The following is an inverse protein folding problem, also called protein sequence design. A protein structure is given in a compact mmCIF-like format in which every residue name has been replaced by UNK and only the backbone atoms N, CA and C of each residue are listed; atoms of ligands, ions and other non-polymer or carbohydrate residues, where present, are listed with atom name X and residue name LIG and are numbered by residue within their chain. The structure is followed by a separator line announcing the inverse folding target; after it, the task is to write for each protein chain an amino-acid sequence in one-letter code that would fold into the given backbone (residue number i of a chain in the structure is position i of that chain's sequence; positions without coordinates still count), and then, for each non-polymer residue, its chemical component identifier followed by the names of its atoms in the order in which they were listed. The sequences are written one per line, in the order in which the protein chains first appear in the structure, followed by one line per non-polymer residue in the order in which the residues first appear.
data_IF_383762800702
#
_entry.id   IF_383762800702
#
_cell.length_a   1.000
_cell.length_b   1.000
_cell.length_c   1.000
_cell.angle_alpha   90.00
_cell.angle_beta   90.00
_cell.angle_gamma   90.00
#
_symmetry.space_group_name_H-M   'P 1'
#
loop_
_entity.id
_entity.type
_entity.pdbx_description
1 polymer ?
#
# COMPACT_ATOMS: atom_id res chain seq x y z
N UNK A 1 15.67 6.89 -1.20
CA UNK A 1 15.50 5.41 -2.37
C UNK A 1 15.12 4.35 -0.81
N UNK A 2 13.99 3.72 -1.26
CA UNK A 2 13.37 2.62 -0.57
C UNK A 2 13.87 1.49 -1.30
N UNK A 3 13.68 0.24 -1.09
CA UNK A 3 14.46 -1.00 -1.65
C UNK A 3 13.09 -1.86 -1.47
N UNK A 4 12.43 -2.54 -2.58
CA UNK A 4 11.10 -3.51 -2.79
C UNK A 4 11.76 -4.94 -2.09
N UNK A 5 11.86 -5.12 -0.68
CA UNK A 5 12.20 -6.93 -0.27
C UNK A 5 11.36 -7.82 -1.09
N UNK A 6 11.71 -9.29 -1.36
CA UNK A 6 10.84 -10.32 -1.62
C UNK A 6 10.47 -10.69 -0.78
N UNK A 7 9.51 -11.32 -0.23
CA UNK A 7 9.28 -12.60 1.05
C UNK A 7 9.11 -13.21 -0.02
N UNK A 8 9.92 -14.64 1.05
CA UNK A 8 10.00 -16.05 0.01
C UNK A 8 8.68 -16.84 0.59
N UNK A 9 7.66 -16.39 0.30
CA UNK A 9 5.92 -17.32 0.80
C UNK A 9 6.02 -17.79 0.05
N UNK A 10 6.13 -18.23 -1.46
CA UNK A 10 5.96 -19.37 -2.20
C UNK A 10 4.42 -19.28 -2.87
N UNK A 11 3.70 -18.28 -2.77
CA UNK A 11 2.00 -18.11 -3.31
C UNK A 11 2.11 -16.84 -4.24
N UNK A 12 1.42 -17.36 -5.56
CA UNK A 12 1.25 -16.65 -6.20
C UNK A 12 1.49 -14.94 -6.19
N UNK A 13 0.76 -14.47 -4.95
CA UNK A 13 1.38 -13.39 -5.21
C UNK A 13 2.28 -12.92 -3.98
N UNK A 14 3.58 -11.88 -4.45
CA UNK A 14 4.82 -12.11 -3.19
C UNK A 14 4.54 -10.67 -2.59
N UNK A 15 3.88 -10.95 -1.22
CA UNK A 15 3.65 -9.73 -0.35
C UNK A 15 5.10 -8.95 -0.03
N UNK A 16 6.16 -7.86 0.11
CA UNK A 16 6.99 -7.49 -0.02
C UNK A 16 6.89 -6.18 0.88
N UNK A 17 7.90 -5.73 1.57
CA UNK A 17 7.78 -4.56 2.50
C UNK A 17 8.90 -3.54 1.63
N UNK A 18 8.68 -2.41 2.53
CA UNK A 18 9.99 -1.30 1.67
C UNK A 18 10.36 -1.04 2.62
N UNK A 19 11.90 -1.32 2.26
CA UNK A 19 13.30 -1.23 3.27
C UNK A 19 14.38 -0.23 2.84
N UNK A 20 15.16 0.22 4.02
CA UNK A 20 16.11 0.83 3.71
C UNK A 20 17.52 0.65 2.88
N UNK A 21 17.97 -0.70 3.51
CA UNK A 21 18.83 -1.51 2.90
C UNK A 21 19.04 -2.27 1.61
N UNK A 22 19.84 -1.68 0.82
CA UNK A 22 19.39 -2.50 -0.56
C UNK A 22 19.42 -4.09 -0.35
N UNK A 23 17.99 -4.19 -1.41
CA UNK A 23 17.78 -5.57 -1.80
C UNK A 23 17.81 -5.54 -2.73
N UNK A 24 17.97 -6.22 -3.88
CA UNK A 24 18.31 -6.60 -5.39
C UNK A 24 17.53 -8.35 -5.46
N UNK A 25 16.74 -8.15 -6.29
CA UNK A 25 16.11 -9.36 -6.70
C UNK A 25 15.70 -9.07 -8.72
N UNK A 26 15.61 -10.49 -9.45
CA UNK A 26 15.38 -10.66 -10.36
C UNK A 26 13.79 -10.30 -10.48
N UNK A 27 13.17 -9.06 -10.90
CA UNK A 27 11.64 -9.11 -11.49
C UNK A 27 11.20 -9.41 -12.28
N UNK A 28 12.06 -9.95 -13.43
CA UNK A 28 11.20 -11.44 -14.59
C UNK A 28 10.74 -12.08 -14.04
N UNK A 29 11.17 -12.78 -13.32
CA UNK A 29 10.42 -14.05 -12.91
C UNK A 29 9.29 -13.78 -11.90
N UNK A 30 9.07 -12.63 -11.39
CA UNK A 30 8.26 -12.66 -10.35
C UNK A 30 7.17 -11.88 -11.24
N UNK A 31 5.53 -12.38 -10.89
CA UNK A 31 4.22 -11.93 -11.46
C UNK A 31 3.50 -10.49 -10.79
N UNK A 32 2.50 -10.67 -9.91
CA UNK A 32 2.17 -8.89 -9.31
C UNK A 32 2.74 -9.48 -7.97
N UNK A 33 3.19 -8.46 -7.62
CA UNK A 33 3.92 -8.15 -6.37
C UNK A 33 3.15 -7.37 -5.45
N UNK A 34 2.76 -7.53 -4.45
CA UNK A 34 1.99 -6.60 -4.08
C UNK A 34 3.14 -5.70 -2.56
N UNK A 35 3.35 -4.62 -2.61
CA UNK A 35 4.49 -3.85 -1.73
C UNK A 35 3.65 -3.31 -0.87
N UNK A 36 4.06 -3.35 0.73
CA UNK A 36 3.46 -2.86 1.77
C UNK A 36 4.04 -1.83 2.88
N UNK A 37 4.20 -1.09 3.48
CA UNK A 37 4.88 -0.57 4.46
C UNK A 37 4.89 0.90 4.73
N UNK A 38 5.08 1.17 6.15
CA UNK A 38 4.69 2.37 6.70
C UNK A 38 4.80 3.76 5.68
N UNK A 39 5.86 3.54 4.55
CA UNK A 39 6.36 4.62 3.71
C UNK A 39 5.15 4.74 2.84
N UNK A 40 4.42 3.89 2.19
CA UNK A 40 3.41 3.76 1.69
C UNK A 40 2.34 4.61 2.59
N UNK A 41 1.90 5.59 2.29
CA UNK A 41 1.00 6.62 2.47
C UNK A 41 -0.14 7.50 1.76
N UNK A 42 -1.57 7.81 2.07
CA UNK A 42 -2.39 8.12 1.24
C UNK A 42 -2.01 9.13 0.97
N UNK A 43 -2.62 9.48 -0.57
CA UNK A 43 -2.61 11.15 -1.32
C UNK A 43 -1.00 11.02 -1.76
N UNK A 44 -0.50 10.10 -1.68
CA UNK A 44 0.98 10.49 -2.66
C UNK A 44 1.65 9.87 -3.76
N UNK A 45 2.87 10.58 -4.25
CA UNK A 45 2.90 9.84 -6.10
C UNK A 45 4.63 9.10 -5.31
N UNK A 46 4.46 8.02 -6.15
CA UNK A 46 5.61 7.13 -6.11
C UNK A 46 6.26 6.84 -7.40
N UNK A 47 7.16 6.53 -7.58
CA UNK A 47 8.30 6.79 -8.94
C UNK A 47 8.76 5.10 -9.02
N UNK A 48 7.88 4.18 -8.97
CA UNK A 48 8.79 3.05 -9.19
C UNK A 48 9.54 2.63 -10.29
N UNK A 49 10.85 2.27 -9.84
CA UNK A 49 11.86 2.14 -10.79
C UNK A 49 12.65 0.52 -10.96
N UNK A 50 12.95 -0.13 -12.32
CA UNK A 50 13.79 -0.89 -12.94
C UNK A 50 15.23 -0.47 -12.74
N UNK A 51 16.34 -1.22 -11.69
CA UNK A 51 17.74 -0.63 -11.58
C UNK A 51 18.51 -2.14 -12.43
N UNK A 52 19.22 -1.78 -13.85
CA UNK A 52 19.91 -2.90 -14.83
C UNK A 52 20.92 -3.33 -13.38
N UNK A 53 21.40 -4.66 -13.56
CA UNK A 53 21.99 -5.31 -12.60
C UNK A 53 23.65 -4.63 -12.91
N UNK A 54 24.16 -3.91 -13.53
CA UNK A 54 25.14 -2.97 -13.70
C UNK A 54 25.36 -2.01 -12.67
N UNK A 55 24.33 -1.47 -12.54
CA UNK A 55 24.05 -0.20 -11.54
C UNK A 55 24.10 -0.44 -9.88
N UNK A 56 23.93 -2.15 -9.29
CA UNK A 56 23.84 -2.65 -8.24
C UNK A 56 24.93 -1.96 -7.21
N UNK A 57 24.60 -1.04 -6.00
CA UNK A 57 25.11 -0.45 -5.23
C UNK A 57 25.88 1.04 -5.63
N UNK A 58 25.39 1.04 -6.73
CA UNK A 58 25.36 3.04 -7.16
C UNK A 58 24.12 3.37 -8.37
N UNK A 59 22.81 3.06 -7.50
CA UNK A 59 21.62 3.15 -8.44
C UNK A 59 21.24 5.08 -8.69
N UNK A 60 21.71 5.77 -7.33
CA UNK A 60 21.87 7.31 -7.66
C UNK A 60 22.68 8.17 -8.79
N UNK A 61 23.38 7.31 -9.49
CA UNK A 61 24.47 7.66 -10.16
C UNK A 61 24.22 6.99 -11.61
N UNK A 62 23.58 5.79 -11.35
CA UNK A 62 23.51 4.97 -12.46
C UNK A 62 22.44 5.45 -13.95
N UNK A 63 22.75 5.46 -15.18
CA UNK A 63 21.90 5.98 -16.39
C UNK A 63 21.29 4.67 -17.00
N UNK A 64 21.38 3.23 -16.49
CA UNK A 64 20.92 2.24 -16.93
C UNK A 64 19.38 2.16 -16.00
N UNK A 65 18.69 2.83 -15.92
CA UNK A 65 17.53 2.70 -14.84
C UNK A 65 16.23 2.82 -16.05
N UNK A 66 15.29 2.15 -15.79
CA UNK A 66 13.68 2.38 -16.51
C UNK A 66 13.03 3.60 -16.16
N UNK A 67 12.58 4.02 -17.13
CA UNK A 67 11.78 4.90 -16.61
C UNK A 67 10.60 4.67 -15.66
N UNK A 68 10.54 6.27 -15.00
CA UNK A 68 10.06 5.89 -13.74
C UNK A 68 8.38 5.61 -13.95
N UNK A 69 7.61 4.60 -13.23
CA UNK A 69 6.44 4.35 -13.44
C UNK A 69 5.73 4.96 -11.77
N UNK A 70 4.66 6.24 -12.36
CA UNK A 70 4.47 6.80 -11.41
C UNK A 70 3.21 6.56 -11.15
N UNK A 71 3.11 6.12 -9.98
CA UNK A 71 1.64 5.51 -8.77
C UNK A 71 1.16 6.57 -8.27
N UNK A 72 -0.21 6.88 -7.95
CA UNK A 72 -0.77 8.01 -7.22
C UNK A 72 -2.00 7.14 -6.24
N UNK A 73 -1.39 7.08 -4.69
CA UNK A 73 -2.50 6.82 -3.82
C UNK A 73 -3.26 7.23 -3.47
N UNK A 74 -4.80 6.91 -3.37
CA UNK A 74 -5.87 7.71 -3.54
C UNK A 74 -5.88 7.91 -1.52
N UNK A 75 -6.69 9.01 -1.26
CA UNK A 75 -6.93 9.52 0.16
C UNK A 75 -7.09 8.09 1.61
N UNK A 76 -7.14 8.73 1.95
CA UNK A 76 -7.09 6.93 3.26
C UNK A 76 -8.63 7.29 3.49
N UNK A 77 -9.13 5.90 3.27
CA UNK A 77 -10.41 5.42 3.65
C UNK A 77 -11.07 5.27 2.03
N UNK A 78 -10.60 5.74 1.09
CA UNK A 78 -11.03 6.19 -0.25
C UNK A 78 -10.97 4.01 -0.84
N UNK A 79 -11.80 3.35 -0.61
CA UNK A 79 -11.25 2.40 -0.81
C UNK A 79 -12.24 1.10 -2.39
N UNK A 80 -13.44 2.49 -3.07
CA UNK A 80 -14.28 2.13 -3.76
C UNK A 80 -13.32 2.47 -5.26
N UNK A 81 -13.03 3.68 -5.25
CA UNK A 81 -13.01 4.01 -6.39
C UNK A 81 -11.28 3.62 -7.15
N UNK A 82 -11.91 3.51 -8.42
CA UNK A 82 -10.23 2.89 -9.23
C UNK A 82 -10.00 4.37 -9.46
N UNK A 83 -8.55 4.68 -9.02
CA UNK A 83 -7.21 5.21 -10.03
C UNK A 83 -7.78 6.52 -10.99
N UNK A 84 -8.95 6.88 -10.85
CA UNK A 84 -9.08 8.49 -10.67
C UNK A 84 -9.27 9.10 -9.75
N UNK A 85 -8.21 9.70 -9.41
CA UNK A 85 -8.43 11.02 -8.80
C UNK A 85 -9.88 11.67 -9.04
N UNK A 86 -10.58 11.33 -8.50
CA UNK A 86 -12.04 12.18 -8.44
C UNK A 86 -11.28 12.56 -7.57
N UNK A 87 -12.35 14.29 -7.53
CA UNK A 87 -11.86 14.99 -6.95
C UNK A 87 -11.49 15.03 -5.33
N UNK A 88 -10.05 15.66 -5.10
CA UNK A 88 -9.67 15.27 -3.69
C UNK A 88 -10.64 16.06 -2.34
N UNK A 89 -11.23 16.40 -2.78
CA UNK A 89 -12.04 17.47 -1.65
C UNK A 89 -13.34 16.38 -0.68
N UNK A 90 -14.08 15.59 -2.02
CA UNK A 90 -15.22 14.74 -1.72
C UNK A 90 -15.21 13.35 -1.25
N UNK A 91 -13.52 12.92 -1.31
CA UNK A 91 -13.59 11.75 -0.89
C UNK A 91 -12.69 10.90 0.40
N UNK A 92 -12.77 10.36 1.30
CA UNK A 92 -13.79 9.03 1.25
C UNK A 92 -15.11 9.54 1.37
N UNK A 93 -16.43 9.19 0.94
CA UNK A 93 -17.08 9.30 0.55
C UNK A 93 -18.54 7.96 1.22
N UNK A 94 -19.73 8.33 1.11
CA UNK A 94 -20.34 7.16 2.20
C UNK A 94 -20.62 5.70 1.52
N UNK A 95 -20.18 5.89 0.63
CA UNK A 95 -20.02 4.57 -0.70
C UNK A 95 -18.76 3.79 -0.26
N UNK A 96 -17.93 4.34 0.36
CA UNK A 96 -17.05 3.67 0.41
C UNK A 96 -17.07 3.06 2.15
N UNK A 97 -17.82 3.69 2.89
CA UNK A 97 -17.84 2.72 4.75
C UNK A 97 -19.10 1.82 3.69
N UNK A 98 -20.00 1.90 2.70
CA UNK A 98 -21.14 0.69 2.45
C UNK A 98 -20.09 -0.05 1.59
N UNK A 99 -19.32 0.06 1.14
CA UNK A 99 -18.46 -1.18 0.48
C UNK A 99 -17.37 -1.86 1.52
N UNK A 100 -17.13 -1.36 2.33
CA UNK A 100 -16.67 -1.75 3.74
C UNK A 100 -17.41 -2.54 4.45
N UNK A 101 -18.67 -2.75 4.60
CA UNK A 101 -19.45 -3.10 5.36
C UNK A 101 -19.69 -4.45 3.81
N UNK A 102 -19.71 -3.93 2.55
CA UNK A 102 -20.31 -5.08 1.94
C UNK A 102 -19.42 -6.51 2.08
N UNK A 103 -17.62 -5.39 2.25
CA UNK A 103 -16.63 -6.90 2.66
C UNK A 103 -16.88 -7.32 3.76
N UNK A 104 -17.19 -6.96 5.00
CA UNK A 104 -17.41 -7.73 5.84
C UNK A 104 -18.17 -8.55 6.19
N UNK A 105 -19.18 -8.08 5.47
CA UNK A 105 -20.41 -9.30 5.10
C UNK A 105 -19.81 -10.30 3.93
N UNK A 106 -18.78 -10.50 3.20
CA UNK A 106 -18.62 -11.04 2.01
C UNK A 106 -19.52 -11.34 0.69
N UNK A 107 -19.73 -10.12 0.65
CA UNK A 107 -20.90 -9.78 -0.64
C UNK A 107 -20.29 -9.30 -1.86
N UNK A 108 -20.48 -10.13 -2.75
CA UNK A 108 -20.34 -10.45 -3.94
C UNK A 108 -19.54 -8.81 -4.46
N UNK A 109 -18.57 -8.36 -5.21
CA UNK A 109 -18.46 -7.03 -5.81
C UNK A 109 -17.85 -6.04 -4.62
N UNK A 110 -17.30 -6.80 -2.92
CA UNK A 110 -17.30 -6.09 -2.16
C UNK A 110 -15.51 -5.76 -2.71
N UNK A 111 -14.63 -4.63 -2.09
CA UNK A 111 -13.22 -4.20 -2.38
C UNK A 111 -12.28 -5.58 -2.24
N UNK A 112 -11.69 -5.46 -2.85
CA UNK A 112 -10.43 -6.91 -2.35
C UNK A 112 -9.54 -6.41 -1.19
N UNK A 113 -9.46 -7.21 0.21
CA UNK A 113 -8.68 -7.19 0.96
C UNK A 113 -7.64 -6.19 1.08
N UNK A 114 -7.24 -5.69 0.24
CA UNK A 114 -6.15 -5.27 0.09
C UNK A 114 -6.09 -3.77 0.53
N UNK A 115 -7.39 -3.13 -0.62
CA UNK A 115 -7.63 -2.41 -0.76
C UNK A 115 -8.38 -1.80 0.78
N UNK A 116 -9.06 -2.34 1.34
CA UNK A 116 -9.80 -2.40 2.90
C UNK A 116 -9.10 -2.21 4.17
N UNK A 117 -8.09 -2.83 4.42
CA UNK A 117 -7.30 -2.63 5.35
C UNK A 117 -6.38 -1.30 5.43
N UNK A 118 -7.67 -0.45 6.71
CA UNK A 118 -7.14 0.88 6.84
C UNK A 118 -6.76 1.05 8.10
N UNK A 119 -6.87 0.14 9.01
CA UNK A 119 -6.34 -0.17 10.51
C UNK A 119 -5.23 -0.75 10.46
N UNK A 120 -4.05 -0.55 11.31
CA UNK A 120 -3.12 -0.81 12.06
C UNK A 120 -3.64 -2.28 12.38
N UNK A 121 -2.44 -3.43 12.21
CA UNK A 121 -2.29 -4.89 13.49
C UNK A 121 -2.50 -4.31 14.56
N UNK A 122 -3.42 -5.07 15.08
CA UNK A 122 -3.50 -5.13 16.99
C UNK A 122 -2.16 -4.99 17.27
N UNK A 123 -1.81 -4.22 18.21
CA UNK A 123 -0.15 -4.45 19.27
C UNK A 123 0.93 -3.69 18.71
N UNK A 124 0.70 -3.15 17.07
CA UNK A 124 1.78 -2.29 16.57
C UNK A 124 1.76 -0.87 17.62
N UNK A 125 2.47 -0.57 18.77
CA UNK A 125 2.86 0.28 19.17
C UNK A 125 2.84 1.64 18.64
N UNK A 126 3.62 1.57 17.25
CA UNK A 126 3.34 2.69 16.57
C UNK A 126 2.61 3.00 15.27
N UNK A 127 1.65 1.95 15.22
CA UNK A 127 0.44 2.12 14.60
C UNK A 127 0.86 2.28 13.18
N UNK A 128 1.75 1.74 13.08
CA UNK A 128 1.94 1.40 11.48
C UNK A 128 1.13 0.25 10.63
N UNK A 129 1.10 0.56 9.08
CA UNK A 129 0.26 -0.76 8.61
C UNK A 129 1.54 -1.45 7.78
N UNK A 130 1.65 -1.84 9.02
CA UNK A 130 3.17 -3.06 8.48
C UNK A 130 1.96 -4.53 7.97
N UNK A 131 1.50 -4.70 6.83
CA UNK A 131 0.27 -6.04 6.63
C UNK A 131 1.05 -6.77 5.42
N UNK A 132 1.46 -8.10 5.54
CA UNK A 132 0.80 -9.17 5.12
C UNK A 132 -0.59 -8.95 5.01
N UNK A 133 -1.00 -8.53 3.59
CA UNK A 133 -2.42 -8.62 3.28
C UNK A 133 -3.66 -10.32 3.61
N UNK A 134 -2.18 -11.21 3.44
CA UNK A 134 -2.72 -13.13 3.66
C UNK A 134 -2.82 -12.62 5.40
N UNK A 135 -1.91 -12.27 5.93
CA UNK A 135 -2.43 -12.62 7.98
C UNK A 135 -3.01 -11.66 8.43
N UNK A 136 -3.65 -10.53 8.00
CA UNK A 136 -4.36 -9.82 8.62
C UNK A 136 -6.37 -10.24 8.40
N UNK A 137 -6.92 -10.66 8.88
CA UNK A 137 -8.50 -11.17 9.23
C UNK A 137 -9.21 -9.17 8.84
N UNK A 138 -9.60 -8.66 8.03
CA UNK A 138 -10.83 -8.04 7.48
C UNK A 138 -11.84 -7.92 8.70
N UNK A 139 -11.76 -6.75 9.80
CA UNK A 139 -12.80 -6.75 10.91
C UNK A 139 -13.40 -5.19 11.07
N UNK A 140 -14.07 -4.80 12.00
CA UNK A 140 -15.06 -4.06 12.30
C UNK A 140 -13.90 -2.44 12.37
N UNK A 141 -12.95 -2.53 12.73
CA UNK A 141 -11.59 -2.25 12.83
C UNK A 141 -11.46 -0.90 11.91
N UNK A 142 -11.54 -1.69 10.45
CA UNK A 142 -11.37 -0.95 9.30
C UNK A 142 -12.49 -0.14 8.74
N UNK A 143 -13.80 -1.04 9.21
CA UNK A 143 -14.91 0.03 9.00
C UNK A 143 -14.88 1.40 9.66
N UNK A 144 -14.66 1.42 10.94
CA UNK A 144 -14.43 2.16 12.26
C UNK A 144 -13.26 3.79 11.31
N UNK A 145 -12.09 2.92 10.56
CA UNK A 145 -11.10 3.89 10.20
C UNK A 145 -11.72 4.45 8.92
N UNK A 146 -12.52 3.99 8.15
CA UNK A 146 -13.31 4.14 7.08
C UNK A 146 -14.00 5.31 7.55
N UNK A 147 -14.70 5.22 8.57
CA UNK A 147 -15.83 6.14 8.69
C UNK A 147 -15.04 7.43 9.43
N UNK A 148 -13.87 7.65 10.24
CA UNK A 148 -12.91 8.49 10.85
C UNK A 148 -12.79 9.19 9.70
N UNK A 149 -12.37 8.60 8.51
CA UNK A 149 -11.26 9.44 7.24
C UNK A 149 -12.89 10.02 6.66
N UNK A 150 -14.29 9.25 6.67
CA UNK A 150 -15.29 9.81 5.99
C UNK A 150 -15.33 11.18 6.76
N UNK A 151 -15.30 11.29 8.15
CA UNK A 151 -15.37 12.17 9.24
C UNK A 151 -14.47 13.21 8.64
N UNK A 152 -13.56 12.96 8.31
CA UNK A 152 -12.22 14.51 7.87
C UNK A 152 -10.96 14.53 9.15
N UNK A 153 -10.99 12.70 9.81
CA UNK A 153 -9.89 12.67 10.58
C UNK A 153 -8.70 12.46 9.69
N UNK A 154 -8.01 12.66 10.37
CA UNK A 154 -6.25 13.00 9.60
C UNK A 154 -5.75 11.23 10.13
N UNK A 155 -4.64 11.26 8.56
CA UNK A 155 -4.10 9.58 8.42
C UNK A 155 -3.30 9.84 10.06
N UNK A 156 -3.74 8.38 10.40
CA UNK A 156 -3.09 8.31 12.07
C UNK A 156 -2.15 7.98 12.24
N UNK A 157 -1.62 7.28 11.20
CA UNK A 157 -0.13 6.58 11.24
C UNK A 157 1.31 7.27 10.71
N UNK A 158 2.48 7.28 11.62
CA UNK A 158 3.30 7.20 11.31
C UNK A 158 4.03 7.19 10.12
N UNK A 159 4.70 8.02 9.61
CA UNK A 159 5.49 7.65 8.16
C UNK A 159 7.20 7.35 8.56
N UNK A 160 7.61 6.20 8.10
CA UNK A 160 8.82 6.06 8.37
C UNK A 160 9.70 6.26 7.63
N UNK A 161 10.62 6.89 7.22
CA UNK A 161 11.63 7.48 6.40
C UNK A 161 12.56 6.90 6.29
N UNK A 162 13.46 6.61 5.56
CA UNK A 162 14.57 6.14 5.39
C UNK A 162 15.53 7.25 5.65
N UNK A 163 16.80 7.20 6.80
CA UNK A 163 17.71 8.30 6.95
C UNK A 163 18.52 8.81 5.77
#
# INVERSE_FOLDING_TARGET
MQYVESSSSGIPFYASQLQCAPHYQDWSTVGLVHVTGSAIVPSSIYDVENVAASCLGAESSCAAVSAPLSIVTTRWGDVRSLYNPPDPSIQPDISDVSALVDKFRSAAGAPIKARGLLAGAPGNAFGEITHEVLSVDFGFSHISACVDAYRGAPYPYTISTCP
#
